data_IF_752210523782
#
_entry.id   IF_752210523782
#
_cell.length_a   1.000
_cell.length_b   1.000
_cell.length_c   1.000
_cell.angle_alpha   90.00
_cell.angle_beta   90.00
_cell.angle_gamma   90.00
#
_symmetry.space_group_name_H-M   'P 1'
#
loop_
_entity.id
_entity.type
_entity.pdbx_description
1 polymer ?
#
# COMPACT_ATOMS: atom_id res chain seq x y z
N UNK A 1 -52.38 -21.59 -4.34
CA UNK A 1 -50.80 -21.98 -4.65
C UNK A 1 -50.28 -20.65 -5.69
N UNK A 2 -49.78 -19.44 -5.80
CA UNK A 2 -48.74 -18.47 -6.46
C UNK A 2 -48.82 -17.27 -5.93
N UNK A 3 -48.56 -17.03 -4.20
CA UNK A 3 -48.38 -15.93 -3.84
C UNK A 3 -47.09 -15.63 -2.77
N UNK A 4 -45.93 -16.80 -3.01
CA UNK A 4 -44.89 -17.41 -1.84
C UNK A 4 -43.57 -17.36 -2.41
N UNK A 5 -43.42 -16.72 -3.64
CA UNK A 5 -42.50 -17.46 -4.58
C UNK A 5 -41.84 -15.88 -5.29
N UNK A 6 -41.98 -14.64 -5.02
CA UNK A 6 -41.18 -13.39 -5.15
C UNK A 6 -40.42 -12.89 -3.81
N UNK A 7 -40.53 -12.98 -2.77
CA UNK A 7 -39.77 -12.79 -1.70
C UNK A 7 -38.03 -13.35 -0.94
N UNK A 8 -37.75 -14.55 -1.93
CA UNK A 8 -36.64 -15.57 -1.85
C UNK A 8 -35.77 -15.12 -3.28
N UNK A 9 -36.22 -14.56 -4.29
CA UNK A 9 -35.18 -14.16 -5.22
C UNK A 9 -34.67 -12.71 -4.83
N UNK A 10 -34.72 -11.85 -4.04
CA UNK A 10 -34.10 -10.90 -3.37
C UNK A 10 -32.95 -10.62 -2.51
N UNK A 11 -32.32 -11.78 -1.86
CA UNK A 11 -31.07 -11.96 -1.20
C UNK A 11 -30.15 -12.49 -1.68
N UNK A 12 -30.03 -12.69 -3.22
CA UNK A 12 -28.91 -12.94 -3.70
C UNK A 12 -29.04 -11.73 -4.76
N UNK A 13 -28.98 -10.21 -3.99
CA UNK A 13 -28.24 -9.20 -4.96
C UNK A 13 -26.51 -9.71 -4.13
N UNK A 14 -25.63 -10.10 -4.95
CA UNK A 14 -24.41 -10.20 -5.01
C UNK A 14 -24.15 -8.57 -4.57
N UNK A 15 -23.25 -8.87 -3.41
CA UNK A 15 -22.75 -7.23 -2.80
C UNK A 15 -21.70 -7.04 -4.04
N UNK A 16 -21.60 -7.01 -4.78
CA UNK A 16 -20.78 -5.96 -6.12
C UNK A 16 -20.38 -5.18 -4.58
N UNK A 17 -19.14 -5.18 -4.19
CA UNK A 17 -18.56 -4.08 -3.63
C UNK A 17 -18.32 -2.87 -4.65
N UNK A 18 -19.14 -1.63 -4.86
CA UNK A 18 -18.90 -0.93 -5.39
C UNK A 18 -17.64 -0.41 -4.87
N UNK A 19 -16.57 -0.70 -5.80
CA UNK A 19 -15.38 -0.20 -5.93
C UNK A 19 -15.24 1.21 -5.32
N UNK A 20 -14.89 1.89 -4.07
CA UNK A 20 -14.76 3.22 -3.78
C UNK A 20 -13.45 3.54 -4.14
N UNK A 21 -13.38 4.67 -4.98
CA UNK A 21 -12.00 5.33 -5.31
C UNK A 21 -11.87 6.75 -4.55
N UNK A 22 -10.69 6.57 -4.19
CA UNK A 22 -10.06 8.11 -4.13
C UNK A 22 -10.29 8.81 -4.50
N UNK A 23 -11.28 10.70 -4.53
CA UNK A 23 -11.54 11.36 -5.51
C UNK A 23 -9.92 11.80 -5.87
N UNK A 24 -9.42 12.00 -7.11
CA UNK A 24 -8.10 12.90 -7.40
C UNK A 24 -7.91 14.13 -6.88
N UNK A 25 -9.11 14.96 -6.58
CA UNK A 25 -9.18 16.05 -5.95
C UNK A 25 -8.68 15.86 -4.76
N UNK A 26 -9.14 14.81 -3.73
CA UNK A 26 -8.85 14.59 -2.69
C UNK A 26 -7.25 14.47 -2.53
N UNK A 27 -6.65 13.61 -3.10
CA UNK A 27 -5.61 12.95 -3.93
C UNK A 27 -4.49 14.29 -3.57
N UNK A 28 -4.83 15.37 -3.91
CA UNK A 28 -3.96 16.88 -4.83
C UNK A 28 -4.33 17.65 -3.03
N UNK A 29 -5.85 17.63 -3.06
CA UNK A 29 -5.91 18.53 -2.14
C UNK A 29 -4.78 17.55 -0.69
N UNK A 30 -4.74 16.27 -0.31
CA UNK A 30 -3.89 15.49 0.54
C UNK A 30 -2.02 16.29 0.38
N UNK A 31 -2.16 15.95 -0.68
CA UNK A 31 -0.60 16.20 -0.89
C UNK A 31 -0.19 17.85 -0.57
N UNK A 32 -0.92 18.61 -0.95
CA UNK A 32 -1.03 20.24 -0.88
C UNK A 32 -1.05 20.42 0.78
N UNK A 33 -1.62 19.73 1.69
CA UNK A 33 -1.95 19.66 3.07
C UNK A 33 -0.21 19.25 3.88
N UNK A 34 0.21 18.63 3.02
CA UNK A 34 1.80 17.77 3.18
C UNK A 34 0.88 16.77 4.47
N UNK A 35 -0.19 15.91 4.40
CA UNK A 35 -1.05 15.79 5.53
C UNK A 35 0.02 13.82 5.61
N UNK A 36 0.56 14.69 6.74
CA UNK A 36 1.47 13.06 7.05
C UNK A 36 0.42 12.22 8.12
N UNK A 37 0.51 10.99 7.77
CA UNK A 37 -0.80 10.45 8.71
C UNK A 37 0.74 9.81 9.89
N UNK A 38 1.30 9.86 10.63
CA UNK A 38 1.65 8.89 11.72
C UNK A 38 0.91 8.06 12.58
N UNK A 39 -0.25 7.70 11.81
CA UNK A 39 -1.28 6.57 11.73
C UNK A 39 -1.25 5.21 11.84
N UNK A 40 -0.13 4.71 11.41
CA UNK A 40 0.40 3.59 10.90
C UNK A 40 0.37 2.76 12.83
N UNK A 41 1.04 3.97 13.24
CA UNK A 41 1.55 4.13 15.20
C UNK A 41 -0.05 3.67 15.48
N UNK A 42 -1.14 4.04 15.03
CA UNK A 42 -2.48 3.41 15.72
C UNK A 42 -3.16 2.49 15.11
N UNK A 43 -2.37 1.36 14.24
CA UNK A 43 -3.34 0.39 13.90
C UNK A 43 -2.24 -0.93 15.26
N UNK A 44 -2.85 -2.23 14.97
CA UNK A 44 -2.88 -3.19 15.17
C UNK A 44 -1.29 -3.47 13.96
N UNK A 45 -0.18 -4.34 14.34
CA UNK A 45 0.60 -4.56 13.28
C UNK A 45 1.00 -5.90 13.50
N UNK A 46 1.06 -6.66 11.94
CA UNK A 46 1.73 -8.35 12.10
C UNK A 46 2.67 -8.27 11.14
N UNK A 47 3.58 -9.35 11.68
CA UNK A 47 4.37 -9.81 11.18
C UNK A 47 4.38 -11.13 10.43
N UNK A 48 4.92 -11.30 9.25
CA UNK A 48 5.42 -12.55 8.79
C UNK A 48 3.97 -13.42 7.68
N UNK A 49 3.51 -12.38 7.67
CA UNK A 49 1.93 -12.17 6.63
C UNK A 49 2.85 -13.44 5.29
N UNK A 50 3.97 -12.79 5.05
CA UNK A 50 4.32 -13.25 3.52
C UNK A 50 5.65 -14.29 3.85
N UNK A 51 5.50 -14.47 5.02
CA UNK A 51 7.50 -14.57 5.61
C UNK A 51 8.75 -13.49 5.39
N UNK A 52 8.21 -12.28 4.87
CA UNK A 52 8.67 -11.11 4.90
C UNK A 52 8.62 -10.46 6.05
N UNK A 53 10.15 -10.25 6.36
CA UNK A 53 10.70 -9.17 7.70
C UNK A 53 9.50 -7.81 7.63
N UNK A 54 8.84 -7.01 7.20
CA UNK A 54 8.30 -5.91 6.83
C UNK A 54 7.06 -6.10 7.56
N UNK A 55 6.39 -5.12 8.59
CA UNK A 55 5.33 -5.61 9.05
C UNK A 55 4.15 -4.89 8.16
N UNK A 56 2.94 -5.86 8.18
CA UNK A 56 1.81 -5.20 7.99
C UNK A 56 0.77 -4.68 8.91
N UNK A 57 -0.36 -4.54 8.40
CA UNK A 57 -1.36 -3.73 9.35
C UNK A 57 -2.52 -4.14 8.96
N UNK A 58 -3.23 -5.13 10.45
CA UNK A 58 -4.85 -5.23 10.42
C UNK A 58 -5.82 -4.21 9.72
N UNK A 59 -6.48 -4.47 8.81
CA UNK A 59 -7.65 -3.90 8.28
C UNK A 59 -8.93 -3.90 9.96
N UNK A 60 -8.96 -4.88 10.24
CA UNK A 60 -9.58 -4.74 11.72
C UNK A 60 -8.92 -3.85 12.85
N UNK A 61 -10.52 -3.47 13.35
CA UNK A 61 -9.95 -2.46 14.57
C UNK A 61 -8.87 -3.24 15.34
N UNK A 62 -9.26 -4.32 16.10
CA UNK A 62 -8.68 -5.52 16.83
C UNK A 62 -9.03 -6.86 16.93
N UNK A 63 -7.76 -7.69 17.18
CA UNK A 63 -8.43 -8.98 17.28
C UNK A 63 -8.00 -9.84 18.62
N UNK A 64 -7.93 -8.38 19.79
CA UNK A 64 -8.00 -8.49 21.24
C UNK A 64 -9.31 -9.18 21.98
N UNK A 65 -9.19 -10.21 22.87
CA UNK A 65 -10.60 -10.46 23.22
C UNK A 65 -11.31 -9.95 24.04
N UNK A 66 -12.58 -9.65 23.78
CA UNK A 66 -13.81 -8.63 23.92
C UNK A 66 -14.15 -8.92 25.75
N UNK A 67 -14.13 -10.21 25.93
CA UNK A 67 -14.33 -10.68 27.52
C UNK A 67 -13.60 -10.02 28.40
N UNK A 68 -12.74 -9.64 27.99
CA UNK A 68 -11.63 -8.91 29.06
C UNK A 68 -11.91 -7.28 29.07
N UNK A 69 -11.88 -6.91 29.89
CA UNK A 69 -12.15 -5.76 30.06
C UNK A 69 -10.62 -4.56 29.36
N UNK A 70 -10.59 -4.45 27.93
CA UNK A 70 -9.56 -3.53 27.42
C UNK A 70 -9.34 -2.20 27.82
N UNK A 71 -8.10 -1.83 28.10
CA UNK A 71 -7.70 -0.81 28.63
C UNK A 71 -8.24 0.27 26.73
N UNK A 72 -8.45 1.49 27.03
CA UNK A 72 -8.43 2.51 25.94
C UNK A 72 -6.98 2.66 25.81
N UNK A 73 -7.21 3.02 23.92
CA UNK A 73 -5.95 3.75 23.57
C UNK A 73 -4.92 2.78 23.45
N UNK A 74 -4.76 0.97 23.67
CA UNK A 74 -3.71 0.33 23.36
C UNK A 74 -4.25 -0.37 21.76
N UNK A 75 -2.77 -0.49 21.24
CA UNK A 75 -2.26 -1.31 20.11
C UNK A 75 -1.56 -2.67 20.17
N UNK A 76 -1.63 -3.51 19.27
CA UNK A 76 -0.68 -4.80 19.58
C UNK A 76 -0.15 -5.12 18.27
N UNK A 77 0.91 -5.93 18.84
CA UNK A 77 2.08 -6.45 17.73
C UNK A 77 1.81 -8.05 17.78
N UNK A 78 1.54 -8.05 16.29
CA UNK A 78 1.31 -9.55 15.98
C UNK A 78 2.37 -10.54 15.33
N UNK A 79 2.00 -11.80 14.99
CA UNK A 79 2.95 -12.69 14.31
C UNK A 79 2.15 -13.70 13.80
N UNK A 80 2.48 -14.45 12.68
CA UNK A 80 2.52 -15.50 12.27
C UNK A 80 3.36 -16.32 12.38
N UNK A 81 3.50 -17.56 13.39
CA UNK A 81 4.60 -18.52 12.86
C UNK A 81 4.49 -19.55 12.54
N UNK A 82 5.33 -19.93 11.42
CA UNK A 82 5.07 -20.88 10.85
C UNK A 82 6.16 -22.46 11.39
N UNK A 83 5.37 -23.42 11.73
CA UNK A 83 6.53 -24.57 11.86
C UNK A 83 6.10 -25.77 11.26
N UNK A 84 7.26 -26.37 10.34
CA UNK A 84 7.61 -27.32 9.20
C UNK A 84 6.57 -28.10 9.66
N UNK A 85 5.86 -28.45 8.64
CA UNK A 85 4.53 -29.62 8.44
C UNK A 85 3.00 -29.15 9.44
N UNK A 86 3.28 -27.61 10.09
CA UNK A 86 2.09 -27.57 11.01
C UNK A 86 1.68 -26.58 10.43
N UNK A 87 0.10 -26.10 10.65
CA UNK A 87 -0.34 -24.53 10.19
C UNK A 87 0.15 -23.59 10.84
N UNK A 88 0.30 -22.41 10.09
CA UNK A 88 0.78 -21.35 10.79
C UNK A 88 -0.36 -20.86 11.82
N UNK A 89 0.16 -20.34 13.18
CA UNK A 89 -0.62 -19.92 14.42
C UNK A 89 -0.33 -18.28 14.53
N UNK A 90 -1.24 -17.76 14.76
CA UNK A 90 -1.12 -16.34 15.11
C UNK A 90 -0.84 -16.00 16.43
N UNK A 91 -0.31 -15.17 16.67
CA UNK A 91 0.89 -15.33 17.92
C UNK A 91 0.35 -13.37 18.53
N UNK A 92 0.29 -13.20 19.53
CA UNK A 92 0.02 -11.99 20.13
C UNK A 92 1.83 -11.63 21.27
N UNK A 93 2.37 -10.99 20.40
CA UNK A 93 4.21 -10.86 20.32
C UNK A 93 4.35 -9.55 21.67
N UNK A 94 3.21 -8.65 21.30
CA UNK A 94 3.36 -7.12 22.50
C UNK A 94 1.72 -6.22 22.18
N UNK A 95 1.62 -6.09 23.54
CA UNK A 95 0.96 -4.68 23.53
C UNK A 95 1.48 -3.36 24.00
N UNK A 96 1.04 -1.96 23.13
CA UNK A 96 1.62 -0.99 23.75
C UNK A 96 0.58 0.25 24.01
N UNK A 97 0.87 0.82 25.29
CA UNK A 97 -0.60 1.76 25.36
C UNK A 97 0.21 3.12 24.41
N UNK A 98 -1.00 3.36 23.76
CA UNK A 98 -0.75 4.85 22.67
C UNK A 98 -0.55 6.38 23.81
N UNK A 99 -0.54 6.35 24.76
CA UNK A 99 -0.32 7.08 25.59
C UNK A 99 0.83 7.44 26.79
N UNK A 100 1.43 8.36 26.78
CA UNK A 100 2.47 8.27 27.18
C UNK A 100 2.22 7.80 28.80
N UNK A 101 2.83 7.36 29.59
CA UNK A 101 2.72 7.39 31.06
C UNK A 101 1.59 6.08 31.56
N UNK A 102 0.98 5.43 30.43
CA UNK A 102 -0.08 4.26 30.59
C UNK A 102 0.51 2.95 30.07
N UNK A 103 2.24 3.02 30.13
CA UNK A 103 2.61 1.30 29.91
C UNK A 103 2.31 0.08 30.88
N UNK A 104 1.78 0.81 32.08
CA UNK A 104 1.45 -0.05 33.41
C UNK A 104 0.22 -0.82 32.64
N UNK A 105 -0.51 -0.30 32.17
CA UNK A 105 -2.25 -0.76 31.97
C UNK A 105 -1.91 -1.67 30.57
N UNK A 106 -0.95 -1.33 29.85
CA UNK A 106 -1.30 -2.57 28.80
C UNK A 106 -0.21 -3.59 29.19
N UNK A 107 0.72 -3.42 29.80
CA UNK A 107 1.61 -4.90 30.18
C UNK A 107 0.56 -5.57 31.06
N UNK A 108 0.05 -5.00 32.48
CA UNK A 108 -1.15 -5.54 33.49
C UNK A 108 -1.96 -6.89 32.35
N UNK A 109 -2.57 -5.87 31.23
CA UNK A 109 -3.96 -6.35 30.43
C UNK A 109 -2.93 -7.84 29.86
N UNK A 110 -2.04 -7.75 29.42
CA UNK A 110 -0.76 -8.53 28.45
C UNK A 110 -0.98 -9.83 29.88
N UNK A 111 -0.25 -9.52 30.48
CA UNK A 111 -0.79 -10.49 31.87
C UNK A 111 -1.57 -11.45 32.16
N UNK A 112 -2.52 -10.76 32.26
CA UNK A 112 -4.38 -11.34 32.55
C UNK A 112 -4.25 -12.50 31.10
N UNK A 113 -4.14 -11.74 29.97
CA UNK A 113 -4.05 -12.54 28.92
C UNK A 113 -3.40 -14.05 28.49
N UNK A 114 -1.68 -14.00 29.02
CA UNK A 114 -0.79 -14.63 29.36
C UNK A 114 -1.28 -15.76 30.80
N UNK A 115 -2.04 -15.39 31.17
CA UNK A 115 -2.39 -16.02 32.87
C UNK A 115 -3.59 -16.93 32.21
N UNK A 116 -4.34 -16.41 31.84
CA UNK A 116 -5.91 -16.97 30.81
C UNK A 116 -5.57 -18.11 29.84
N UNK A 117 -4.83 -17.57 28.66
CA UNK A 117 -3.98 -18.62 27.39
C UNK A 117 -3.32 -18.84 27.10
N UNK A 118 -2.22 -18.63 28.64
CA UNK A 118 -0.91 -19.54 28.47
C UNK A 118 0.14 -18.57 27.26
N UNK A 119 1.21 -19.05 27.32
CA UNK A 119 2.07 -18.26 26.53
C UNK A 119 3.54 -18.65 26.48
N UNK A 120 4.12 -18.95 25.59
CA UNK A 120 5.32 -19.83 25.29
C UNK A 120 6.36 -18.43 24.59
N UNK A 121 7.71 -18.74 23.65
CA UNK A 121 9.04 -18.02 23.65
C UNK A 121 8.74 -17.12 22.52
N UNK A 122 7.24 -17.84 21.63
CA UNK A 122 6.44 -16.88 20.95
C UNK A 122 5.01 -15.71 21.11
N UNK A 123 5.34 -16.03 22.35
CA UNK A 123 3.89 -14.77 22.68
C UNK A 123 3.10 -15.82 23.36
N UNK A 124 1.64 -15.02 23.17
CA UNK A 124 0.26 -15.33 23.73
C UNK A 124 -0.32 -15.96 22.22
N UNK A 125 -0.35 -17.43 22.19
CA UNK A 125 -1.43 -17.72 20.89
C UNK A 125 -2.90 -17.07 21.35
N UNK A 126 -3.02 -17.22 19.97
CA UNK A 126 -4.84 -16.49 20.17
C UNK A 126 -5.85 -17.52 19.76
N UNK A 127 -5.79 -17.95 20.61
CA UNK A 127 -6.42 -19.69 20.37
C UNK A 127 -7.87 -19.21 21.01
N UNK A 128 -8.47 -17.53 21.29
CA UNK A 128 -9.45 -17.24 21.38
C UNK A 128 -9.76 -16.58 20.16
N UNK A 129 -9.31 -16.56 19.08
CA UNK A 129 -9.78 -16.12 17.74
C UNK A 129 -10.42 -16.76 16.69
N UNK A 130 -11.15 -16.94 16.57
CA UNK A 130 -11.59 -17.94 15.33
C UNK A 130 -12.79 -16.70 14.24
N UNK A 131 -12.42 -16.63 12.66
CA UNK A 131 -12.76 -15.75 11.73
C UNK A 131 -12.21 -15.21 10.62
N UNK A 132 -12.65 -14.29 9.83
CA UNK A 132 -11.11 -13.82 8.43
C UNK A 132 -11.04 -12.64 9.08
N UNK A 133 -9.27 -12.74 9.06
CA UNK A 133 -8.62 -11.31 8.85
C UNK A 133 -8.06 -10.99 7.68
N UNK A 134 -7.79 -9.76 7.49
CA UNK A 134 -7.54 -9.45 6.44
C UNK A 134 -6.32 -8.32 7.15
N UNK A 135 -5.22 -8.20 6.34
CA UNK A 135 -3.94 -7.69 6.31
C UNK A 135 -3.50 -6.71 5.20
N UNK A 136 -3.16 -5.59 5.16
CA UNK A 136 -2.12 -4.88 4.54
C UNK A 136 -0.67 -5.67 4.25
N UNK A 137 -0.06 -6.07 3.12
CA UNK A 137 1.03 -6.20 3.27
C UNK A 137 1.98 -5.26 2.91
N UNK A 138 3.21 -4.89 3.75
CA UNK A 138 4.09 -3.85 3.67
C UNK A 138 3.23 -2.33 3.74
N UNK A 139 2.09 -2.19 4.30
CA UNK A 139 1.69 -0.84 4.19
C UNK A 139 2.84 0.50 4.07
N UNK A 140 2.71 1.56 3.39
CA UNK A 140 2.79 2.93 3.60
C UNK A 140 2.21 3.93 3.63
N UNK A 141 2.68 5.04 4.26
CA UNK A 141 2.03 6.53 3.97
C UNK A 141 2.11 7.17 2.68
N UNK A 142 0.77 7.57 2.24
CA UNK A 142 1.30 8.07 0.87
C UNK A 142 -0.33 9.34 0.86
N UNK A 143 0.37 10.64 1.73
CA UNK A 143 -0.29 11.58 2.05
C UNK A 143 -1.05 11.46 2.71
N UNK A 144 -1.76 10.79 3.72
CA UNK A 144 -2.68 10.96 5.28
C UNK A 144 -4.01 9.81 4.03
N UNK A 145 -3.35 8.98 3.71
CA UNK A 145 -3.55 7.20 3.46
C UNK A 145 -2.61 6.68 3.28
N UNK A 146 -2.92 5.22 4.62
CA UNK A 146 -2.12 4.02 4.22
C UNK A 146 -2.61 3.16 3.10
N UNK A 147 -1.95 3.00 2.25
CA UNK A 147 -1.58 2.14 1.21
C UNK A 147 -0.76 0.80 0.80
N UNK A 148 -1.25 -0.29 0.06
CA UNK A 148 -0.42 -1.19 -0.46
C UNK A 148 -0.95 -1.61 -1.77
N UNK A 149 0.25 -2.25 -2.02
CA UNK A 149 -0.14 -3.21 -3.37
C UNK A 149 -0.22 -4.68 -3.16
N UNK A 150 -0.68 -4.79 -1.74
CA UNK A 150 -1.14 -6.56 -2.41
C UNK A 150 -2.19 -6.35 -0.31
N UNK A 151 -2.88 -7.23 -0.40
CA UNK A 151 -4.09 -8.17 0.91
C UNK A 151 -4.10 -9.18 0.95
N UNK A 152 -3.53 -9.87 2.27
CA UNK A 152 -4.10 -10.82 2.43
C UNK A 152 -4.95 -10.81 3.29
N UNK A 153 -5.68 -12.20 2.60
CA UNK A 153 -6.76 -12.58 3.91
C UNK A 153 -6.19 -14.17 4.40
N UNK A 154 -6.59 -14.56 5.25
CA UNK A 154 -6.67 -15.08 6.17
C UNK A 154 -7.88 -15.59 6.80
N UNK A 155 -8.59 -16.95 6.46
CA UNK A 155 -9.22 -17.87 7.78
C UNK A 155 -8.44 -18.56 8.77
N UNK A 156 -8.90 -17.86 9.82
CA UNK A 156 -8.47 -18.40 11.20
C UNK A 156 -9.36 -19.12 12.19
N UNK A 157 -8.87 -20.36 12.54
CA UNK A 157 -9.74 -21.29 13.15
C UNK A 157 -8.97 -21.58 15.12
N UNK A 158 -9.21 -20.78 15.87
CA UNK A 158 -8.78 -21.16 17.32
C UNK A 158 -7.26 -20.54 16.96
N UNK A 159 -6.84 -19.23 16.52
CA UNK A 159 -5.73 -18.96 16.52
C UNK A 159 -4.80 -20.09 15.42
N UNK A 160 -5.53 -20.96 14.36
CA UNK A 160 -4.31 -21.41 13.95
C UNK A 160 -5.05 -20.91 12.09
N UNK A 161 -4.18 -20.56 10.98
CA UNK A 161 -4.14 -20.31 9.80
C UNK A 161 -4.99 -21.76 9.59
N UNK A 162 -5.98 -21.11 8.99
CA UNK A 162 -6.92 -22.66 8.11
C UNK A 162 -5.96 -22.24 6.19
N UNK A 163 -6.39 -20.86 5.83
CA UNK A 163 -6.18 -20.80 4.25
C UNK A 163 -5.64 -19.48 4.45
N UNK A 164 -5.10 -19.12 3.33
CA UNK A 164 -4.55 -18.18 2.95
C UNK A 164 -4.89 -17.30 1.92
N UNK A 165 -5.21 -16.26 1.40
CA UNK A 165 -5.48 -16.15 0.46
C UNK A 165 -5.02 -14.54 0.33
N UNK A 166 -3.87 -14.47 -0.54
CA UNK A 166 -3.52 -13.15 -1.71
C UNK A 166 -4.73 -12.46 -2.44
N UNK A 167 -5.38 -11.39 -2.24
CA UNK A 167 -6.08 -10.61 -2.72
C UNK A 167 -5.23 -9.45 -3.88
N UNK A 168 -5.71 -9.88 -5.06
CA UNK A 168 -5.17 -9.13 -6.17
C UNK A 168 -5.92 -7.85 -6.29
N UNK A 169 -5.51 -6.58 -5.95
CA UNK A 169 -5.69 -5.54 -5.76
C UNK A 169 -6.23 -5.06 -7.19
N UNK A 170 -7.35 -5.11 -7.77
CA UNK A 170 -7.76 -5.10 -8.94
C UNK A 170 -7.38 -5.14 -10.40
N UNK A 171 -6.13 -4.88 -10.70
CA UNK A 171 -5.09 -4.11 -11.67
C UNK A 171 -3.72 -4.10 -10.80
N UNK A 172 -2.39 -4.83 -11.21
CA UNK A 172 -1.35 -5.26 -11.43
C UNK A 172 -0.78 -4.12 -12.63
N UNK A 173 0.01 -3.43 -12.30
CA UNK A 173 0.64 -2.23 -13.14
C UNK A 173 1.76 -3.12 -14.01
N UNK A 174 2.09 -3.29 -15.52
CA UNK A 174 2.82 -3.69 -16.25
C UNK A 174 4.21 -3.29 -15.97
N UNK A 175 4.37 -1.77 -15.47
CA UNK A 175 5.83 -1.30 -14.95
C UNK A 175 6.23 -1.80 -13.52
N UNK A 176 5.32 -2.56 -13.00
CA UNK A 176 5.30 -3.19 -11.75
C UNK A 176 5.81 -4.82 -11.52
N UNK A 177 5.45 -5.09 -12.34
CA UNK A 177 5.39 -6.92 -12.50
C UNK A 177 6.91 -7.08 -12.27
N UNK A 178 7.36 -8.58 -11.73
CA UNK A 178 8.18 -9.31 -12.12
C UNK A 178 8.73 -9.48 -13.46
N UNK A 179 9.94 -9.02 -14.23
CA UNK A 179 10.49 -9.21 -15.69
C UNK A 179 11.45 -10.46 -15.33
N UNK A 180 10.95 -11.24 -16.26
CA UNK A 180 11.78 -12.36 -16.66
C UNK A 180 13.05 -11.36 -17.56
N UNK A 181 14.50 -11.66 -16.75
CA UNK A 181 15.84 -11.75 -18.03
C UNK A 181 16.11 -11.21 -18.85
N UNK A 182 16.01 -10.15 -19.65
CA UNK A 182 16.48 -10.09 -20.83
C UNK A 182 17.46 -10.12 -21.42
N UNK A 183 18.20 -10.51 -22.28
CA UNK A 183 19.80 -10.97 -22.51
C UNK A 183 20.53 -10.26 -22.37
N UNK A 184 19.69 -9.19 -23.05
CA UNK A 184 20.40 -7.86 -23.82
C UNK A 184 20.32 -6.46 -22.68
N UNK A 185 19.59 -6.49 -21.42
CA UNK A 185 19.73 -5.48 -20.68
C UNK A 185 20.36 -5.76 -19.72
N UNK A 186 21.39 -4.37 -19.34
CA UNK A 186 23.03 -4.18 -18.71
C UNK A 186 21.78 -4.72 -17.20
N UNK A 187 21.12 -4.28 -16.69
CA UNK A 187 20.61 -4.84 -15.25
C UNK A 187 19.50 -5.66 -15.32
N UNK A 188 20.34 -7.20 -14.45
CA UNK A 188 19.37 -7.93 -14.40
C UNK A 188 18.51 -7.68 -13.18
N UNK A 189 16.86 -7.82 -12.79
CA UNK A 189 16.34 -7.43 -11.55
C UNK A 189 17.31 -8.14 -10.62
N UNK A 190 17.97 -7.21 -9.59
CA UNK A 190 18.57 -8.03 -8.15
C UNK A 190 17.11 -8.43 -7.57
N UNK A 191 17.45 -9.57 -6.99
CA UNK A 191 16.26 -10.17 -6.55
C UNK A 191 16.66 -9.45 -5.05
N UNK A 192 16.22 -8.26 -4.70
CA UNK A 192 16.53 -7.59 -3.41
C UNK A 192 15.74 -8.17 -2.58
N UNK A 193 15.87 -8.91 -1.41
CA UNK A 193 15.09 -9.21 0.24
C UNK A 193 14.92 -8.13 0.80
N UNK A 194 15.06 -7.03 0.39
CA UNK A 194 15.21 -5.54 1.10
C UNK A 194 13.14 -4.96 1.07
N UNK A 195 12.41 -5.18 0.70
CA UNK A 195 10.87 -5.09 0.78
C UNK A 195 10.20 -4.99 -0.33
N UNK A 196 9.41 -5.09 -0.56
CA UNK A 196 7.53 -5.23 -1.10
C UNK A 196 7.85 -3.90 -2.33
N UNK A 197 8.41 -2.60 -1.92
CA UNK A 197 8.36 -1.83 -3.02
C UNK A 197 10.14 -1.31 -3.53
N UNK A 198 10.44 -1.82 -2.79
CA UNK A 198 12.11 -1.61 -3.18
C UNK A 198 13.20 -2.38 -4.56
N UNK A 199 12.43 -3.20 -5.19
CA UNK A 199 13.27 -4.33 -6.18
C UNK A 199 12.41 -3.73 -7.29
N UNK A 200 11.09 -3.39 -6.94
CA UNK A 200 10.34 -2.59 -8.41
C UNK A 200 9.98 -1.35 -8.70
N UNK A 201 10.45 -0.20 -7.88
CA UNK A 201 10.34 1.26 -7.79
C UNK A 201 11.64 1.84 -8.85
N UNK A 202 12.84 1.62 -8.17
CA UNK A 202 13.81 1.96 -9.30
C UNK A 202 13.84 1.54 -10.89
N UNK A 203 13.71 0.63 -11.12
CA UNK A 203 13.33 0.22 -12.41
C UNK A 203 12.30 0.50 -12.87
N UNK A 204 11.01 1.17 -11.60
CA UNK A 204 9.65 1.35 -12.75
C UNK A 204 10.35 3.09 -13.06
N UNK A 205 11.00 3.69 -12.23
CA UNK A 205 11.43 4.81 -12.56
C UNK A 205 12.36 5.01 -13.81
N UNK A 206 12.82 4.29 -13.73
CA UNK A 206 13.73 4.06 -15.08
C UNK A 206 13.45 3.64 -16.53
N UNK A 207 12.17 2.84 -16.63
CA UNK A 207 11.61 2.57 -17.71
C UNK A 207 10.41 4.22 -18.18
N UNK A 208 9.88 4.73 -17.10
CA UNK A 208 9.35 5.91 -17.13
C UNK A 208 10.19 6.92 -17.54
N UNK A 209 11.76 7.35 -17.28
CA UNK A 209 12.54 8.27 -17.79
C UNK A 209 12.50 7.91 -19.18
N UNK A 210 12.84 6.62 -19.27
CA UNK A 210 13.46 6.35 -20.43
C UNK A 210 12.24 6.49 -22.05
N UNK A 211 11.41 6.54 -21.25
CA UNK A 211 9.65 6.46 -22.14
C UNK A 211 9.42 8.29 -22.68
N UNK A 212 9.70 9.08 -21.39
CA UNK A 212 9.16 10.16 -21.24
C UNK A 212 10.28 10.57 -22.08
N UNK A 213 11.71 10.81 -22.33
CA UNK A 213 12.76 11.57 -22.83
C UNK A 213 13.15 10.82 -24.31
N UNK A 214 12.27 9.58 -24.85
CA UNK A 214 12.54 8.93 -25.71
C UNK A 214 12.51 10.25 -27.14
N UNK A 215 11.49 11.27 -26.54
CA UNK A 215 11.28 12.53 -27.50
C UNK A 215 11.64 13.79 -27.22
N UNK A 216 12.11 13.52 -26.29
CA UNK A 216 13.30 15.48 -26.04
C UNK A 216 14.46 15.15 -26.55
N UNK A 217 14.53 16.81 -27.34
CA UNK A 217 15.54 16.80 -27.94
C UNK A 217 16.35 18.05 -27.06
N UNK A 218 17.67 17.29 -26.89
CA UNK A 218 18.61 17.54 -25.90
C UNK A 218 19.31 18.53 -26.70
N UNK A 219 19.35 19.86 -25.64
CA UNK A 219 19.75 20.97 -26.48
C UNK A 219 21.35 21.07 -25.69
N UNK A 220 22.52 20.83 -25.68
CA UNK A 220 23.75 20.65 -24.90
C UNK A 220 24.16 22.49 -24.48
N UNK A 221 23.65 23.58 -25.03
CA UNK A 221 23.77 24.89 -24.98
C UNK A 221 22.68 25.24 -23.86
N UNK A 222 21.89 24.61 -23.39
CA UNK A 222 20.55 25.14 -22.44
C UNK A 222 21.49 24.44 -20.99
N UNK A 223 20.76 25.23 -20.11
CA UNK A 223 21.77 25.51 -18.82
C UNK A 223 20.49 25.06 -17.67
N UNK A 224 19.11 25.07 -18.53
CA UNK A 224 17.69 24.71 -18.09
C UNK A 224 18.00 23.98 -16.77
N UNK A 225 17.47 24.08 -14.85
CA UNK A 225 16.95 22.81 -14.56
C UNK A 225 15.85 23.41 -13.75
N UNK A 226 14.92 22.34 -13.32
CA UNK A 226 13.55 22.95 -12.76
C UNK A 226 13.05 21.53 -12.27
N UNK A 227 12.23 21.42 -10.94
CA UNK A 227 11.67 20.55 -10.55
C UNK A 227 10.19 20.93 -10.24
N UNK A 228 9.31 19.82 -10.45
CA UNK A 228 7.68 19.65 -10.15
C UNK A 228 7.52 18.56 -9.67
N UNK A 229 6.13 18.56 -9.15
CA UNK A 229 5.47 17.17 -8.24
C UNK A 229 4.15 16.93 -9.65
N UNK A 230 4.10 15.86 -9.29
CA UNK A 230 2.73 15.00 -10.32
C UNK A 230 2.17 13.75 -9.49
N UNK A 231 1.26 14.30 -9.63
CA UNK A 231 0.12 13.43 -9.65
C UNK A 231 0.18 12.40 -10.67
N UNK A 232 0.50 11.69 -10.97
CA UNK A 232 0.08 9.90 -11.90
C UNK A 232 -1.08 9.61 -11.63
N UNK A 233 -2.09 9.41 -12.32
CA UNK A 233 -3.91 9.15 -12.47
C UNK A 233 -4.10 8.06 -13.30
N UNK A 234 -3.66 6.49 -13.07
CA UNK A 234 -4.62 5.29 -13.69
C UNK A 234 -5.97 5.08 -13.83
N UNK A 235 -6.69 5.61 -14.85
CA UNK A 235 -8.32 5.79 -14.59
C UNK A 235 -8.35 4.58 -15.10
N UNK A 236 -9.96 4.27 -14.45
CA UNK A 236 -10.63 2.51 -14.65
C UNK A 236 -10.46 2.07 -16.22
N UNK A 237 -9.98 2.99 -17.05
CA UNK A 237 -9.48 2.41 -18.64
C UNK A 237 -7.99 1.81 -18.65
N UNK A 238 -7.39 1.73 -17.56
CA UNK A 238 -5.58 1.97 -17.57
C UNK A 238 -5.24 3.03 -18.27
N UNK A 239 -5.66 4.30 -18.88
CA UNK A 239 -4.83 5.07 -19.09
C UNK A 239 -4.75 6.32 -18.33
N UNK A 240 -2.99 6.54 -18.37
CA UNK A 240 -2.30 7.00 -16.91
C UNK A 240 -2.68 8.94 -17.55
N UNK A 241 -2.57 9.78 -16.33
CA UNK A 241 -2.67 10.99 -16.98
C UNK A 241 -1.66 11.76 -15.82
N UNK A 242 -1.07 12.67 -15.90
CA UNK A 242 -0.32 13.33 -14.84
C UNK A 242 -0.77 14.79 -14.88
N UNK A 243 -1.31 15.41 -13.28
CA UNK A 243 -1.60 16.32 -12.68
C UNK A 243 -0.47 16.74 -12.06
N UNK A 244 -0.45 18.26 -12.60
CA UNK A 244 0.60 18.94 -11.86
C UNK A 244 -0.08 19.66 -10.48
N UNK A 245 1.45 19.29 -9.54
CA UNK A 245 0.80 19.45 -8.11
C UNK A 245 1.53 20.62 -7.55
N UNK A 246 2.68 21.02 -7.72
CA UNK A 246 3.69 22.09 -7.63
C UNK A 246 4.71 22.61 -9.26
N UNK A 247 5.11 23.47 -9.48
CA UNK A 247 5.53 24.63 -8.15
C UNK A 247 4.39 25.37 -7.78
N UNK A 248 4.43 26.23 -6.57
CA UNK A 248 3.98 27.27 -6.06
C UNK A 248 4.37 28.44 -7.09
N UNK A 249 5.67 28.15 -7.33
CA UNK A 249 5.79 29.48 -8.72
C UNK A 249 5.81 29.97 -9.97
N UNK A 250 5.66 31.16 -10.58
CA UNK A 250 5.26 30.85 -11.87
C UNK A 250 6.36 30.63 -12.75
N UNK A 251 6.04 29.07 -13.24
CA UNK A 251 6.70 28.69 -14.68
C UNK A 251 7.49 29.91 -15.66
N UNK A 252 8.51 29.82 -16.35
CA UNK A 252 8.51 30.21 -17.59
C UNK A 252 8.23 30.03 -18.90
N UNK A 253 8.21 30.32 -19.83
CA UNK A 253 7.92 29.97 -21.01
C UNK A 253 8.78 28.24 -21.10
N UNK A 254 9.69 28.47 -21.49
CA UNK A 254 10.71 26.84 -21.49
C UNK A 254 9.91 25.77 -20.66
N UNK A 255 10.09 26.06 -19.58
CA UNK A 255 9.05 25.17 -18.01
C UNK A 255 8.01 24.51 -18.48
N UNK A 256 7.15 25.70 -19.22
CA UNK A 256 5.90 25.41 -19.37
C UNK A 256 5.91 24.28 -20.69
N UNK A 257 6.97 25.07 -21.52
CA UNK A 257 6.57 23.94 -22.52
C UNK A 257 6.92 22.95 -22.49
N UNK A 258 8.00 22.26 -21.49
CA UNK A 258 8.53 21.11 -21.19
C UNK A 258 7.86 20.07 -20.46
N UNK A 259 7.25 21.08 -19.20
CA UNK A 259 6.07 20.63 -18.60
C UNK A 259 4.66 20.04 -19.71
N UNK A 260 4.04 20.61 -20.37
CA UNK A 260 3.54 20.48 -21.17
C UNK A 260 3.65 19.13 -22.25
N UNK A 261 5.26 19.00 -22.37
CA UNK A 261 5.61 18.19 -23.37
C UNK A 261 5.64 16.78 -22.62
N UNK A 262 5.94 17.08 -21.00
CA UNK A 262 5.84 15.58 -20.31
C UNK A 262 4.75 14.94 -20.07
N UNK A 263 3.83 16.31 -19.64
CA UNK A 263 2.29 15.66 -19.27
C UNK A 263 1.59 14.58 -20.67
N UNK A 264 2.01 15.39 -21.95
CA UNK A 264 1.59 14.76 -23.04
C UNK A 264 1.70 13.35 -23.25
N UNK A 265 3.43 13.50 -23.16
CA UNK A 265 4.11 11.99 -23.12
C UNK A 265 3.49 10.98 -22.20
N UNK A 266 3.44 10.98 -20.91
CA UNK A 266 2.87 10.25 -19.90
C UNK A 266 1.18 9.52 -20.25
N UNK A 267 0.34 10.92 -21.10
CA UNK A 267 -0.87 10.64 -21.39
C UNK A 267 -1.08 9.66 -22.59
N UNK A 268 0.45 8.84 -23.21
CA UNK A 268 0.81 8.00 -24.08
C UNK A 268 1.44 6.62 -23.89
N UNK A 269 1.41 7.11 -22.37
CA UNK A 269 2.01 4.87 -21.84
C UNK A 269 0.68 4.26 -21.98
N UNK A 270 1.44 2.80 -21.66
CA UNK A 270 0.70 1.56 -22.20
C UNK A 270 -0.18 1.59 -21.49
N UNK A 271 -1.87 1.24 -21.32
CA UNK A 271 -2.70 1.08 -20.65
C UNK A 271 -2.01 0.12 -19.60
N UNK A 272 -2.33 0.52 -18.07
CA UNK A 272 -1.94 -0.16 -17.01
C UNK A 272 -0.32 -0.09 -16.36
N UNK A 273 0.11 0.87 -16.83
CA UNK A 273 1.73 1.13 -16.87
C UNK A 273 1.51 1.32 -15.51
N UNK A 274 0.80 1.99 -14.49
CA UNK A 274 1.06 1.47 -12.83
C UNK A 274 -0.38 1.23 -12.85
N UNK A 275 -0.14 0.64 -11.39
CA UNK A 275 -1.07 -0.36 -11.31
C UNK A 275 -2.11 0.57 -9.92
N UNK A 276 -3.04 0.08 -9.38
CA UNK A 276 -3.78 0.70 -8.67
C UNK A 276 -3.15 -0.06 -6.90
N UNK A 277 -3.56 0.99 -5.87
CA UNK A 277 -3.11 0.48 -4.57
C UNK A 277 -4.43 0.12 -3.80
N UNK A 278 -4.13 0.40 -2.79
CA UNK A 278 -5.76 -0.45 -1.85
C UNK A 278 -5.36 0.59 -0.05
N UNK A 279 -6.42 1.30 -0.04
CA UNK A 279 -5.93 2.01 1.25
C UNK A 279 -6.54 0.75 2.35
N UNK A 280 -6.34 0.81 3.96
CA UNK A 280 -7.00 0.79 5.10
C UNK A 280 -8.30 0.73 4.93
N UNK A 281 -8.99 1.69 4.38
CA UNK A 281 -10.62 1.14 4.56
C UNK A 281 -10.82 0.65 2.87
N UNK A 282 -10.07 0.03 2.64
CA UNK A 282 -10.29 -0.89 1.27
C UNK A 282 -11.07 -0.26 -0.20
N UNK A 283 -10.88 1.21 -0.33
CA UNK A 283 -10.61 2.16 -1.36
C UNK A 283 -9.67 2.05 -1.79
N UNK A 284 -10.00 2.08 -3.60
CA UNK A 284 -8.70 2.34 -4.32
C UNK A 284 -7.94 3.49 -4.78
N UNK A 285 -6.72 3.23 -4.78
CA UNK A 285 -6.08 4.79 -4.90
C UNK A 285 -5.16 4.52 -6.00
N UNK A 286 -5.85 5.48 -7.22
CA UNK A 286 -5.05 4.92 -8.38
C UNK A 286 -4.05 6.17 -8.67
N UNK A 287 -3.69 6.84 -7.90
CA UNK A 287 -2.61 7.88 -7.88
C UNK A 287 -1.11 7.21 -7.54
N UNK A 288 -0.01 7.69 -7.98
CA UNK A 288 1.52 7.91 -7.66
C UNK A 288 1.95 9.38 -7.81
N UNK A 289 2.39 9.85 -6.63
CA UNK A 289 2.97 10.81 -6.37
C UNK A 289 4.46 10.68 -6.79
N UNK A 290 5.01 11.36 -7.58
CA UNK A 290 6.22 11.64 -8.21
C UNK A 290 7.04 13.20 -8.06
N UNK A 291 8.02 12.96 -7.82
CA UNK A 291 8.89 14.64 -8.13
C UNK A 291 9.45 14.48 -9.61
N UNK A 292 9.46 15.31 -10.18
CA UNK A 292 9.92 15.41 -11.61
C UNK A 292 10.75 16.75 -12.00
N UNK A 293 12.56 16.08 -11.96
CA UNK A 293 13.27 17.09 -12.19
C UNK A 293 13.87 17.17 -13.39
N UNK A 294 14.02 18.25 -14.18
CA UNK A 294 14.33 18.60 -15.16
C UNK A 294 16.08 18.81 -15.76
N UNK A 295 16.45 18.38 -16.10
CA UNK A 295 18.19 18.88 -16.92
C UNK A 295 17.72 19.20 -18.11
N UNK A 296 18.18 20.10 -18.61
CA UNK A 296 18.97 20.12 -19.93
C UNK A 296 19.66 18.95 -20.88
N UNK A 297 20.79 18.57 -20.03
CA UNK A 297 21.46 17.56 -19.90
C UNK A 297 21.07 15.70 -19.99
N UNK A 298 20.12 15.46 -18.87
CA UNK A 298 20.22 14.29 -19.17
C UNK A 298 18.47 14.29 -18.86
N UNK A 299 18.30 15.15 -19.42
CA UNK A 299 16.17 14.97 -19.70
C UNK A 299 15.76 14.85 -17.97
N UNK A 300 14.55 14.61 -17.76
CA UNK A 300 13.69 14.40 -17.07
C UNK A 300 14.16 12.93 -16.03
N UNK A 301 14.14 12.93 -14.78
CA UNK A 301 14.34 12.27 -13.52
C UNK A 301 13.23 12.49 -12.67
N UNK A 302 12.73 10.89 -12.08
CA UNK A 302 12.35 10.90 -11.64
C UNK A 302 12.12 10.37 -9.95
N UNK A 303 11.47 10.65 -9.02
CA UNK A 303 11.51 10.14 -7.80
C UNK A 303 10.15 9.73 -7.42
N UNK A 304 10.02 8.94 -6.65
CA UNK A 304 8.76 8.55 -5.93
C UNK A 304 8.75 8.00 -4.46
N UNK A 305 7.49 9.18 -4.38
CA UNK A 305 6.87 9.42 -2.56
C UNK A 305 6.42 8.37 -2.01
N UNK A 306 6.96 7.44 -2.61
CA UNK A 306 6.73 5.93 -1.65
C UNK A 306 8.08 5.47 -1.19
N UNK A 307 8.85 5.66 -1.44
CA UNK A 307 10.29 5.78 -1.05
C UNK A 307 10.98 6.81 -0.35
#
# INVERSE_FOLDING_TARGET
MKKFLLLSILCYTYNVYAQHYIPVKEMISNYKKQKAIDTLKNHDIIYNIEESPEAGIFMEQSLLPSDLQRPKDIRAEWCFEYFSGQKATLYLKKIYSSKEGKSNEASIYKNKLAEKYGKDDLGIPAIWYSGKITALSCPKDLFGEIVTKNVAEFDIEKGQVISRNFLDIAKTGTMEGPRRSRPTIKYSPIASTDGCWYSNLQYKLDLLEEFVNSKLKKDKTSTTKFGLDILLVTNKKGKTTGYLLSPDEIMNKEEQALTKQLIKQISKLPRWSFGWLQTINGSIFQGRYVKANYSSDTGWKFEDYLH
#
